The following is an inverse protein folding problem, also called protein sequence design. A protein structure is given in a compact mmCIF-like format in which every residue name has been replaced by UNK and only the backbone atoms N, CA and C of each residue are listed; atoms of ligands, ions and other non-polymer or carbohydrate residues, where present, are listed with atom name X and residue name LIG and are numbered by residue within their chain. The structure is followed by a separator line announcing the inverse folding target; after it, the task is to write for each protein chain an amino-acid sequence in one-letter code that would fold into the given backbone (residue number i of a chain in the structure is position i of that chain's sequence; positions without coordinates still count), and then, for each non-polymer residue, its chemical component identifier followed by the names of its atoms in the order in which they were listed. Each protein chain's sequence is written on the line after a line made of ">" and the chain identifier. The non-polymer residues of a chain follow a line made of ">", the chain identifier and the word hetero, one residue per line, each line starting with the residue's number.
data_IF_230876736635
#
_entry.id   IF_230876736635
#
_cell.length_a   1.000
_cell.length_b   1.000
_cell.length_c   1.000
_cell.angle_alpha   90.00
_cell.angle_beta   90.00
_cell.angle_gamma   90.00
#
_symmetry.space_group_name_H-M   'P 1'
#
loop_
_entity.id
_entity.type
_entity.pdbx_description
1 polymer ?
#
# COMPACT_ATOMS: atom_id res chain seq x y z
N UNK A 1 14.51 -31.88 34.52
CA UNK A 1 14.24 -30.48 34.24
C UNK A 1 13.50 -30.32 33.10
N UNK A 2 12.36 -30.10 33.06
CA UNK A 2 11.66 -29.61 32.08
C UNK A 2 11.06 -27.83 32.23
N UNK A 3 11.68 -27.93 30.99
CA UNK A 3 11.17 -26.11 30.68
C UNK A 3 10.14 -25.83 30.29
N UNK A 4 8.85 -25.02 31.02
CA UNK A 4 8.20 -24.63 30.86
C UNK A 4 8.22 -23.30 29.55
N UNK A 5 7.73 -23.01 28.24
CA UNK A 5 7.78 -22.35 27.52
C UNK A 5 6.69 -21.71 27.78
N UNK A 6 6.97 -20.38 27.92
CA UNK A 6 6.13 -19.04 27.74
C UNK A 6 5.19 -19.29 26.54
N UNK A 7 3.62 -19.46 27.57
CA UNK A 7 2.67 -19.14 25.98
C UNK A 7 2.32 -17.76 25.67
N UNK A 8 2.84 -17.26 24.71
CA UNK A 8 2.55 -15.94 23.96
C UNK A 8 1.33 -15.87 24.07
N UNK A 9 0.58 -15.04 24.79
CA UNK A 9 -1.25 -14.98 24.21
C UNK A 9 -1.43 -13.71 23.55
N UNK A 10 -1.50 -14.00 22.21
CA UNK A 10 -1.68 -13.31 21.04
C UNK A 10 -3.17 -12.22 21.83
N UNK A 11 -2.70 -11.23 21.79
CA UNK A 11 -4.17 -10.52 22.40
C UNK A 11 -4.22 -9.31 20.75
N UNK A 12 -5.09 -10.19 20.35
CA UNK A 12 -5.87 -8.96 18.97
C UNK A 12 -6.18 -7.85 18.95
N UNK A 13 -4.89 -6.85 18.48
CA UNK A 13 -5.78 -5.66 18.84
C UNK A 13 -6.14 -5.53 17.26
N UNK A 14 -7.00 -5.51 16.99
CA UNK A 14 -7.99 -4.63 15.80
C UNK A 14 -7.71 -3.39 15.73
N UNK A 15 -6.72 -3.03 15.19
CA UNK A 15 -6.64 -1.14 14.98
C UNK A 15 -7.81 -1.06 13.87
N UNK A 16 -9.06 -0.56 14.38
CA UNK A 16 -9.91 -0.19 13.32
C UNK A 16 -9.72 1.36 12.77
N UNK A 17 -9.55 0.62 11.53
CA UNK A 17 -9.29 1.88 10.42
C UNK A 17 -9.93 3.03 10.36
N UNK A 18 -9.77 4.00 10.57
CA UNK A 18 -10.85 5.29 10.62
C UNK A 18 -10.73 5.80 9.11
N UNK A 19 -11.52 5.22 8.36
CA UNK A 19 -11.79 5.53 6.54
C UNK A 19 -12.70 6.90 6.87
N UNK A 20 -11.28 7.90 6.45
CA UNK A 20 -12.35 9.14 6.16
C UNK A 20 -13.16 8.73 4.83
N UNK A 21 -14.10 8.44 5.32
CA UNK A 21 -15.40 8.92 4.18
C UNK A 21 -14.86 10.23 3.17
N UNK A 22 -13.94 10.14 2.14
CA UNK A 22 -14.34 10.75 0.90
C UNK A 22 -15.22 10.04 -0.23
N UNK A 23 -16.49 10.62 -0.03
CA UNK A 23 -17.13 9.92 -0.95
C UNK A 23 -17.27 11.37 -2.13
N UNK A 24 -15.90 11.14 -2.25
CA UNK A 24 -15.84 11.98 -4.24
C UNK A 24 -16.68 11.22 -5.36
N UNK A 25 -17.68 10.80 -5.48
CA UNK A 25 -17.98 10.51 -6.96
C UNK A 25 -16.98 10.14 -8.07
N UNK A 26 -16.01 9.24 -7.87
CA UNK A 26 -14.79 9.48 -9.33
C UNK A 26 -15.43 9.51 -10.53
N UNK A 27 -15.21 10.26 -11.17
CA UNK A 27 -15.93 10.10 -12.64
C UNK A 27 -14.95 9.23 -12.96
N UNK A 28 -15.81 8.09 -13.25
CA UNK A 28 -15.42 6.78 -14.31
C UNK A 28 -13.70 7.54 -15.21
N UNK A 29 -13.43 6.84 -15.47
CA UNK A 29 -12.36 6.76 -16.34
C UNK A 29 -11.35 7.80 -16.04
N UNK A 30 -10.50 8.15 -14.86
CA UNK A 30 -9.89 9.60 -14.70
C UNK A 30 -8.95 8.63 -13.37
N UNK A 31 -7.32 9.27 -14.29
CA UNK A 31 -6.36 8.74 -12.94
C UNK A 31 -6.53 9.41 -11.48
N UNK A 32 -7.06 8.29 -10.79
CA UNK A 32 -7.05 8.63 -9.20
C UNK A 32 -5.37 8.03 -8.78
N UNK A 33 -5.27 9.29 -7.78
CA UNK A 33 -3.72 9.06 -7.14
C UNK A 33 -3.93 9.52 -5.75
N UNK A 34 -3.19 8.54 -4.98
CA UNK A 34 -2.70 8.57 -3.66
C UNK A 34 -0.83 8.67 -3.03
N UNK A 35 -1.24 9.59 -1.86
CA UNK A 35 -0.07 9.57 -1.06
C UNK A 35 -0.47 8.52 0.30
N UNK A 36 0.51 7.66 -0.04
CA UNK A 36 0.37 6.64 1.64
C UNK A 36 2.02 7.05 2.49
N UNK A 37 1.86 6.21 3.96
CA UNK A 37 3.22 6.69 5.33
C UNK A 37 2.63 5.36 5.27
N UNK A 38 3.73 4.75 5.77
CA UNK A 38 3.66 3.59 6.18
C UNK A 38 4.74 3.71 7.70
N UNK A 39 4.21 3.81 8.64
CA UNK A 39 4.85 3.67 10.27
C UNK A 39 4.96 2.34 10.90
N UNK A 40 6.53 2.38 10.88
CA UNK A 40 6.58 1.11 11.98
C UNK A 40 6.36 1.09 13.33
N UNK A 41 6.05 0.58 13.78
CA UNK A 41 5.53 0.39 15.16
C UNK A 41 6.22 -0.61 15.77
N UNK A 42 6.59 -2.01 15.20
CA UNK A 42 7.58 -2.99 15.82
C UNK A 42 8.49 -3.37 14.92
N UNK A 43 9.78 -4.34 15.41
CA UNK A 43 10.41 -4.68 14.68
C UNK A 43 12.03 -4.17 14.90
N UNK A 44 12.84 -4.14 13.87
CA UNK A 44 14.32 -3.46 13.87
C UNK A 44 14.40 -1.88 13.26
N UNK A 45 12.58 -1.60 12.75
CA UNK A 45 12.70 -0.42 12.25
C UNK A 45 11.29 0.28 12.96
N UNK A 46 11.21 -0.27 13.44
CA UNK A 46 10.39 1.00 14.88
C UNK A 46 10.55 1.87 14.96
N UNK A 47 9.58 2.84 14.46
CA UNK A 47 9.62 4.59 15.16
C UNK A 47 10.55 5.37 13.47
N UNK A 48 10.46 4.53 12.66
CA UNK A 48 10.39 4.97 11.56
C UNK A 48 9.11 5.03 10.38
N UNK A 49 9.16 5.64 9.55
CA UNK A 49 8.41 6.63 8.75
C UNK A 49 8.72 6.35 7.53
N UNK A 50 7.64 5.87 6.22
CA UNK A 50 8.60 5.66 4.94
C UNK A 50 7.33 6.16 4.05
N UNK A 51 7.62 6.79 2.99
CA UNK A 51 6.89 7.36 1.57
C UNK A 51 6.62 7.01 0.88
N UNK A 52 5.43 7.23 0.04
CA UNK A 52 5.25 6.20 -1.13
C UNK A 52 3.67 6.97 -1.90
N UNK A 53 3.66 6.29 -3.52
CA UNK A 53 2.17 7.17 -3.94
C UNK A 53 2.11 6.30 -5.11
N UNK A 54 0.79 6.14 -5.42
CA UNK A 54 0.30 5.39 -6.30
C UNK A 54 -1.06 5.77 -7.01
N UNK A 55 -1.42 5.66 -8.44
CA UNK A 55 -2.17 5.82 -9.12
C UNK A 55 -2.56 4.68 -10.08
N UNK A 56 -3.81 4.95 -10.59
CA UNK A 56 -4.62 4.07 -11.26
C UNK A 56 -5.54 4.58 -11.97
N UNK A 57 -5.70 3.92 -13.20
CA UNK A 57 -6.84 4.19 -13.86
C UNK A 57 -9.04 3.20 -13.26
N UNK A 58 -9.32 4.30 -13.01
CA UNK A 58 -10.55 3.74 -12.48
C UNK A 58 -11.73 3.34 -13.53
N UNK A 59 -11.35 3.33 -14.74
CA UNK A 59 -12.17 3.11 -15.75
C UNK A 59 -12.59 1.69 -15.91
N UNK A 60 -12.11 0.30 -15.23
CA UNK A 60 -12.73 -0.81 -15.10
C UNK A 60 -13.10 -1.53 -13.69
N UNK A 61 -13.15 -0.25 -12.61
CA UNK A 61 -13.16 -0.91 -11.42
C UNK A 61 -15.17 -0.75 -11.75
N UNK A 62 -15.87 -1.83 -11.03
CA UNK A 62 -17.55 -2.16 -10.57
C UNK A 62 -17.40 -1.53 -9.36
N UNK A 63 -16.52 -1.47 -8.21
CA UNK A 63 -17.11 -1.04 -6.83
C UNK A 63 -17.68 -1.80 -6.11
N UNK A 64 -17.83 -3.66 -6.83
CA UNK A 64 -18.72 -4.25 -5.72
C UNK A 64 -17.59 -5.47 -5.82
N UNK A 65 -17.50 -5.91 -4.81
CA UNK A 65 -16.94 -7.48 -4.24
C UNK A 65 -15.36 -7.14 -4.23
N UNK A 66 -14.66 -8.11 -4.46
CA UNK A 66 -13.27 -7.97 -4.51
C UNK A 66 -12.34 -7.86 -6.12
N UNK A 67 -11.67 -6.94 -6.37
CA UNK A 67 -11.23 -6.46 -7.53
C UNK A 67 -9.63 -6.01 -7.28
N UNK A 68 -9.07 -6.66 -8.62
CA UNK A 68 -7.89 -6.65 -8.19
C UNK A 68 -7.04 -5.66 -9.79
N UNK A 69 -6.24 -4.71 -9.63
CA UNK A 69 -5.82 -3.82 -10.74
C UNK A 69 -4.11 -3.99 -10.64
N UNK A 70 -3.65 -4.42 -11.90
CA UNK A 70 -2.17 -4.73 -12.16
C UNK A 70 -1.53 -3.39 -12.73
N UNK A 71 -0.40 -3.45 -13.48
CA UNK A 71 0.86 -2.55 -13.76
C UNK A 71 0.22 -2.82 -15.20
N UNK A 72 -0.31 -3.27 -15.72
CA UNK A 72 -0.75 -3.52 -17.31
C UNK A 72 -2.40 -2.92 -17.48
N UNK A 73 -3.22 -2.75 -16.05
CA UNK A 73 -4.23 -1.91 -16.17
C UNK A 73 -3.86 -0.69 -15.72
N UNK A 74 -2.71 -0.06 -15.49
CA UNK A 74 -2.52 1.36 -15.41
C UNK A 74 -2.09 1.92 -14.25
N UNK A 75 -1.60 0.58 -13.53
CA UNK A 75 -1.26 0.77 -11.82
C UNK A 75 0.22 1.32 -11.75
N UNK A 76 -0.08 2.41 -11.87
CA UNK A 76 1.49 3.28 -10.91
C UNK A 76 1.78 2.79 -9.63
N UNK A 77 2.85 2.45 -9.37
CA UNK A 77 3.73 2.74 -7.98
C UNK A 77 4.59 3.34 -7.77
N UNK A 78 5.13 4.30 -6.51
CA UNK A 78 6.16 4.64 -6.18
C UNK A 78 6.77 4.17 -4.66
N UNK A 79 7.95 4.16 -4.13
CA UNK A 79 8.01 4.10 -2.24
C UNK A 79 9.46 4.66 -2.15
N UNK A 80 9.51 5.31 -1.55
CA UNK A 80 10.72 5.85 -1.02
C UNK A 80 11.23 4.79 0.11
N UNK A 81 11.86 3.87 0.53
CA UNK A 81 12.36 3.14 1.62
C UNK A 81 13.87 2.95 1.98
N UNK A 82 14.20 3.42 3.08
CA UNK A 82 15.57 3.49 3.36
C UNK A 82 16.35 4.38 2.36
N UNK A 83 15.59 5.04 2.07
CA UNK A 83 16.56 6.30 0.68
C UNK A 83 16.52 5.77 -0.29
N UNK A 84 15.77 4.56 -0.72
CA UNK A 84 15.98 4.65 -2.03
C UNK A 84 14.54 3.99 -2.54
N UNK A 85 14.50 5.20 -3.53
CA UNK A 85 13.18 4.84 -4.45
C UNK A 85 13.48 3.44 -4.86
N UNK A 86 11.87 2.98 -4.98
CA UNK A 86 11.62 1.87 -5.79
C UNK A 86 10.22 1.39 -7.27
N UNK A 87 10.08 1.41 -7.94
CA UNK A 87 9.01 1.46 -8.82
C UNK A 87 8.44 -0.02 -9.28
N UNK A 88 7.59 0.03 -10.19
CA UNK A 88 6.68 -1.30 -10.39
C UNK A 88 7.86 -2.37 -10.22
N UNK A 89 8.50 -2.01 -11.41
CA UNK A 89 9.99 -2.44 -12.30
C UNK A 89 10.86 -3.24 -10.95
N UNK A 90 10.86 -2.61 -9.82
CA UNK A 90 11.14 -3.21 -8.62
C UNK A 90 10.40 -4.38 -7.98
N UNK A 91 9.46 -4.46 -8.38
CA UNK A 91 8.71 -6.00 -7.41
C UNK A 91 9.29 -7.16 -8.03
N UNK A 92 9.63 -7.92 -7.46
CA UNK A 92 10.19 -9.45 -7.56
C UNK A 92 9.02 -10.17 -8.58
N UNK A 93 7.74 -9.66 -8.57
CA UNK A 93 7.13 -10.71 -9.45
C UNK A 93 6.75 -9.93 -10.70
N UNK A 94 7.48 -8.83 -10.80
CA UNK A 94 7.34 -7.86 -12.06
C UNK A 94 7.53 -8.41 -13.47
N UNK A 95 6.50 -8.93 -14.57
CA UNK A 95 4.95 -7.44 -13.93
C UNK A 95 3.85 -7.94 -14.23
N UNK A 96 3.58 -8.70 -13.51
CA UNK A 96 2.58 -9.79 -12.85
C UNK A 96 2.38 -9.38 -11.41
N UNK A 97 3.29 -8.37 -10.83
CA UNK A 97 2.86 -7.65 -9.35
C UNK A 97 3.73 -6.02 -10.04
N UNK A 98 3.39 -4.92 -9.02
CA UNK A 98 2.54 -5.03 -7.58
C UNK A 98 0.90 -4.98 -8.06
N UNK A 99 0.18 -5.18 -7.27
CA UNK A 99 -1.32 -5.27 -7.66
C UNK A 99 -1.79 -3.94 -6.41
N UNK A 100 -2.68 -4.02 -6.87
CA UNK A 100 -3.84 -2.89 -6.16
C UNK A 100 -4.96 -3.64 -6.16
N UNK A 101 -5.21 -4.01 -4.24
CA UNK A 101 -6.66 -4.52 -4.50
C UNK A 101 -8.08 -4.10 -3.37
N UNK A 102 -9.27 -3.88 -4.57
CA UNK A 102 -10.00 -3.48 -3.22
C UNK A 102 -11.03 -4.37 -3.16
N UNK A 103 -12.04 -3.78 -1.95
CA UNK A 103 -13.18 -4.91 -1.43
C UNK A 103 -14.13 -3.46 -1.45
N UNK A 104 -15.18 -4.00 -2.16
CA UNK A 104 -16.65 -2.90 -1.98
C UNK A 104 -15.75 -1.59 -2.48
N UNK A 105 -15.21 -1.09 -3.15
CA UNK A 105 -14.80 0.21 -3.93
C UNK A 105 -14.04 1.04 -2.92
N UNK A 106 -13.77 0.33 -1.77
CA UNK A 106 -12.23 0.36 -1.21
C UNK A 106 -11.14 -0.09 -1.59
N UNK A 107 -10.20 0.70 -1.45
CA UNK A 107 -8.94 -0.09 -1.62
C UNK A 107 -8.46 -0.75 0.17
N UNK A 108 -8.02 -2.00 -0.19
CA UNK A 108 -8.16 -2.99 0.75
C UNK A 108 -6.28 -3.33 1.02
N UNK A 109 -5.47 -3.35 0.10
CA UNK A 109 -4.34 -3.76 -0.09
C UNK A 109 -3.68 -2.67 -1.52
N UNK A 110 -2.18 -2.70 -1.26
CA UNK A 110 -1.40 -2.22 -2.58
C UNK A 110 -0.09 -3.33 -2.01
N UNK A 111 0.11 -4.58 -3.06
CA UNK A 111 0.55 -5.75 -2.81
C UNK A 111 2.00 -5.37 -3.95
N UNK A 112 2.91 -5.03 -3.26
CA UNK A 112 4.29 -4.65 -3.79
C UNK A 112 5.85 -4.97 -3.35
N UNK A 113 6.26 -6.21 -3.54
CA UNK A 113 7.37 -7.06 -2.87
C UNK A 113 8.88 -6.48 -3.82
N UNK A 114 9.46 -5.80 -2.45
CA UNK A 114 11.01 -5.31 -2.72
C UNK A 114 11.90 -6.43 -2.36
N UNK A 115 12.84 -6.92 -3.59
CA UNK A 115 14.25 -7.70 -2.41
C UNK A 115 15.75 -6.51 -2.17
N UNK A 116 16.74 -7.70 -1.82
CA UNK A 116 17.32 -8.59 -1.59
C UNK A 116 16.51 -9.80 -0.92
N UNK A 117 16.09 -9.18 0.35
CA UNK A 117 15.62 -10.21 1.53
C UNK A 117 14.60 -10.10 3.19
N UNK A 118 13.72 -8.67 2.16
CA UNK A 118 12.51 -8.94 3.02
C UNK A 118 10.84 -8.99 2.22
N UNK A 119 10.35 -9.56 2.94
CA UNK A 119 8.59 -9.78 2.47
C UNK A 119 8.38 -8.90 3.26
N UNK A 120 8.17 -7.28 2.44
CA UNK A 120 7.80 -6.58 3.17
C UNK A 120 6.74 -6.36 2.66
N UNK A 121 5.26 -6.72 3.23
CA UNK A 121 4.16 -6.62 3.32
C UNK A 121 3.42 -5.73 3.69
N UNK A 122 3.60 -4.48 2.50
CA UNK A 122 3.58 -3.17 3.50
C UNK A 122 1.99 -2.82 4.49
N UNK A 123 1.05 -3.48 4.02
CA UNK A 123 -0.46 -3.31 4.15
C UNK A 123 -0.68 -4.94 5.30
N UNK A 124 -1.24 -4.20 6.56
CA UNK A 124 -1.90 -5.23 7.17
C UNK A 124 -0.72 -6.23 8.12
N UNK A 125 0.87 -5.99 7.70
CA UNK A 125 1.62 -6.80 8.81
C UNK A 125 1.59 -6.35 10.18
N UNK A 126 1.41 -7.09 11.26
CA UNK A 126 1.50 -7.02 12.85
C UNK A 126 2.94 -5.57 12.74
N UNK A 127 2.81 -4.54 13.11
CA UNK A 127 3.56 -3.56 13.57
C UNK A 127 4.03 -2.63 12.53
N UNK A 128 3.03 -2.54 11.17
CA UNK A 128 3.05 -1.59 10.19
C UNK A 128 1.61 -0.74 10.17
N UNK A 129 1.93 0.01 10.49
CA UNK A 129 1.06 1.12 10.25
C UNK A 129 0.46 2.01 8.81
N UNK A 130 -0.33 1.47 7.98
CA UNK A 130 -0.49 2.39 6.59
C UNK A 130 -1.21 3.63 6.78
N UNK A 131 -1.07 5.22 6.53
CA UNK A 131 -2.05 5.85 6.49
C UNK A 131 -2.20 6.29 4.74
N UNK A 132 -2.97 6.81 4.26
CA UNK A 132 -3.16 6.85 2.64
C UNK A 132 -3.98 7.89 2.53
N UNK A 133 -3.79 8.93 1.60
CA UNK A 133 -5.09 10.11 1.10
C UNK A 133 -4.90 10.08 0.03
N UNK A 134 -6.18 10.36 -0.36
CA UNK A 134 -6.22 10.63 -1.94
C UNK A 134 -5.82 11.74 -2.28
N UNK A 135 -5.03 12.40 -3.69
CA UNK A 135 -5.06 13.45 -3.77
C UNK A 135 -6.35 14.40 -4.46
N UNK A 136 -6.32 15.53 -4.53
CA UNK A 136 -7.28 16.04 -5.08
C UNK A 136 -7.42 16.37 -6.36
N UNK A 137 -8.15 16.05 -7.71
CA UNK A 137 -7.54 16.36 -8.88
C UNK A 137 -6.93 17.49 -9.31
N UNK A 138 -6.94 18.57 -9.05
CA UNK A 138 -5.65 19.80 -9.42
C UNK A 138 -4.68 19.47 -8.81
N UNK A 139 -4.07 18.69 -7.78
CA UNK A 139 -2.64 18.54 -7.80
C UNK A 139 -1.76 18.06 -8.55
N UNK A 140 -0.79 18.33 -9.12
CA UNK A 140 0.24 17.55 -9.95
C UNK A 140 0.73 16.18 -9.43
N UNK A 141 0.72 15.11 -10.46
CA UNK A 141 1.55 13.73 -9.78
C UNK A 141 2.86 13.95 -9.40
N UNK A 142 3.06 14.41 -8.04
CA UNK A 142 4.53 14.47 -7.33
C UNK A 142 4.88 12.59 -7.73
N UNK A 143 4.97 12.29 -9.23
CA UNK A 143 6.24 11.27 -9.22
C UNK A 143 7.48 11.02 -8.11
N UNK A 144 7.02 10.79 -6.81
CA UNK A 144 8.31 10.33 -6.26
C UNK A 144 9.25 9.35 -6.42
N UNK A 145 9.31 9.11 -7.66
CA UNK A 145 9.82 8.12 -8.63
C UNK A 145 10.68 8.97 -9.82
N UNK A 146 10.10 10.10 -9.96
CA UNK A 146 11.97 10.62 -11.42
C UNK A 146 12.53 10.29 -10.61
N UNK A 147 13.14 9.65 -11.07
CA UNK A 147 14.91 9.11 -11.67
C UNK A 147 15.86 10.70 -11.42
N UNK A 148 16.65 10.74 -10.36
CA UNK A 148 17.57 11.46 -10.38
C UNK A 148 18.51 10.79 -12.00
#
# INVERSE_FOLDING_TARGET
>A
MLKLLPKFSIGIATAALTTGVIATSLAQNSTVSYDFTINVTKGSLAGKSFNGSFSYDNSTLKGIGVEELGVNQGLKACFNYLGRNYSESNDRDYPTFPKLVFENGKIKQLDFWLQPEKRVVWWNLPGWEVKYSQRQASTPTILNCQKR
#
